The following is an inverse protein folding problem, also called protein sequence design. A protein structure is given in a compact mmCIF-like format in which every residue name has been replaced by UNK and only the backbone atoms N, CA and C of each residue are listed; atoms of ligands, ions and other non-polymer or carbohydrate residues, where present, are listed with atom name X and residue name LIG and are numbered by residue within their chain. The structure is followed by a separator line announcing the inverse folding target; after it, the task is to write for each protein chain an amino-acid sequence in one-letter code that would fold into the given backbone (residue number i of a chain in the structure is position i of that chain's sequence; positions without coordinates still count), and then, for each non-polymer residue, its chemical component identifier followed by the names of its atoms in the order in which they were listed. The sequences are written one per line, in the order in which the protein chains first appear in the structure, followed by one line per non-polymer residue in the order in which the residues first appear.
data_IF_683687264497
#
_entry.id   IF_683687264497
#
_cell.length_a   1.000
_cell.length_b   1.000
_cell.length_c   1.000
_cell.angle_alpha   90.00
_cell.angle_beta   90.00
_cell.angle_gamma   90.00
#
_symmetry.space_group_name_H-M   'P 1'
#
loop_
_entity.id
_entity.type
_entity.pdbx_description
1 polymer ?
#
# COMPACT_ATOMS: atom_id res chain seq x y z
N UNK A 1 23.65 -10.40 -0.37
CA UNK A 1 22.10 -10.71 -0.24
C UNK A 1 21.57 -10.13 0.28
N UNK A 2 21.26 -9.81 1.49
CA UNK A 2 20.50 -8.73 2.45
C UNK A 2 20.06 -7.66 2.29
N UNK A 3 20.89 -7.04 1.34
CA UNK A 3 20.48 -5.49 0.37
C UNK A 3 19.89 -5.64 -0.45
N UNK A 4 19.52 -6.28 -0.80
CA UNK A 4 18.61 -7.33 -2.25
C UNK A 4 17.25 -7.81 -2.46
N UNK A 5 17.08 -7.98 -0.97
CA UNK A 5 16.02 -9.05 -0.30
C UNK A 5 15.36 -7.83 0.50
N UNK A 6 15.77 -6.76 1.44
CA UNK A 6 14.99 -6.04 2.25
C UNK A 6 13.84 -5.45 1.83
N UNK A 7 12.91 -5.62 2.68
CA UNK A 7 11.19 -4.42 2.17
C UNK A 7 11.34 -3.28 2.83
N UNK A 8 11.81 -2.47 1.81
CA UNK A 8 11.95 -1.37 1.59
C UNK A 8 10.20 -0.22 1.59
N UNK A 9 9.67 -0.88 2.08
CA UNK A 9 8.36 0.06 2.11
C UNK A 9 7.73 0.22 -0.10
N UNK A 10 6.28 0.73 -0.38
CA UNK A 10 6.10 0.95 -1.52
C UNK A 10 6.32 -0.56 -2.15
N UNK A 11 6.10 -1.86 -1.83
CA UNK A 11 6.40 -2.99 -2.58
C UNK A 11 7.60 -2.98 -3.18
N UNK A 12 8.91 -2.41 -2.39
CA UNK A 12 9.96 -2.64 -3.00
C UNK A 12 10.84 -3.63 -2.47
N UNK A 13 11.25 -4.53 -2.63
CA UNK A 13 12.52 -5.56 -2.47
C UNK A 13 13.63 -5.24 -2.85
N UNK A 14 14.59 -4.58 -1.95
CA UNK A 14 16.20 -4.52 -2.20
C UNK A 14 16.39 -3.37 -2.99
N UNK A 15 17.03 -2.56 -2.12
CA UNK A 15 17.66 -1.14 -2.75
C UNK A 15 17.61 -0.40 -3.85
N UNK A 16 17.89 -1.70 -4.98
CA UNK A 16 17.58 -1.29 -6.20
C UNK A 16 16.73 -0.65 -7.32
N UNK A 17 15.32 -1.98 -6.40
CA UNK A 17 13.61 -1.54 -6.78
C UNK A 17 13.75 0.28 -5.30
N UNK A 18 13.98 0.27 -4.41
CA UNK A 18 13.60 1.10 -3.54
C UNK A 18 14.10 2.37 -4.62
N UNK A 19 15.61 2.38 -5.14
CA UNK A 19 16.11 3.52 -5.55
C UNK A 19 15.60 3.90 -6.79
N UNK A 20 14.82 3.13 -7.41
CA UNK A 20 14.37 3.23 -8.81
C UNK A 20 12.66 3.85 -8.59
N UNK A 21 12.11 3.25 -7.28
CA UNK A 21 10.34 4.13 -6.57
C UNK A 21 10.92 5.42 -5.77
N UNK A 22 11.91 5.68 -5.45
CA UNK A 22 12.01 6.91 -4.59
C UNK A 22 12.50 8.28 -5.48
N UNK A 23 13.67 7.19 -6.33
CA UNK A 23 14.57 8.66 -7.05
C UNK A 23 14.93 8.65 -8.11
N UNK A 24 14.06 7.39 -9.10
CA UNK A 24 13.96 6.73 -10.66
C UNK A 24 15.08 6.96 -10.66
N UNK A 25 16.68 6.50 -9.65
CA UNK A 25 17.97 6.28 -10.42
C UNK A 25 18.29 4.54 -10.04
N UNK A 26 19.54 4.37 -11.08
CA UNK A 26 20.21 3.02 -10.53
C UNK A 26 20.79 3.28 -8.91
N UNK A 27 20.88 2.16 -8.02
CA UNK A 27 21.78 2.37 -6.48
C UNK A 27 23.19 2.94 -6.76
N UNK A 28 23.85 2.67 -7.85
CA UNK A 28 24.79 3.41 -8.14
C UNK A 28 25.25 5.17 -8.00
N UNK A 29 23.73 5.21 -8.52
CA UNK A 29 24.31 7.34 -8.93
C UNK A 29 23.13 7.64 -7.83
N UNK A 30 23.08 7.07 -6.25
CA UNK A 30 22.37 7.18 -4.83
C UNK A 30 23.76 8.64 -4.65
N UNK A 31 22.89 9.10 -4.06
CA UNK A 31 23.39 10.71 -3.05
C UNK A 31 23.94 9.81 -2.08
N UNK A 32 24.83 10.29 -0.91
CA UNK A 32 25.11 10.09 0.47
C UNK A 32 23.60 10.31 1.25
N UNK A 33 22.94 11.66 0.67
CA UNK A 33 21.80 11.74 1.23
C UNK A 33 20.63 10.80 0.83
N UNK A 34 20.81 10.41 -0.14
CA UNK A 34 19.34 9.39 -0.70
C UNK A 34 19.86 7.85 0.32
N UNK A 35 20.97 7.36 0.21
CA UNK A 35 21.35 6.13 1.04
C UNK A 35 20.86 6.10 2.08
N UNK A 36 20.93 7.50 2.74
CA UNK A 36 20.45 7.46 4.57
C UNK A 36 19.08 7.27 4.17
N UNK A 37 18.32 8.22 3.31
CA UNK A 37 16.56 8.04 3.50
C UNK A 37 16.58 6.00 3.34
N UNK A 38 17.19 5.64 2.33
CA UNK A 38 16.87 4.09 2.10
C UNK A 38 16.98 3.18 3.29
N UNK A 39 18.25 3.85 4.10
CA UNK A 39 18.63 3.02 5.61
C UNK A 39 17.75 3.19 6.61
N UNK A 40 17.35 4.45 6.64
CA UNK A 40 16.21 4.89 7.63
C UNK A 40 15.02 3.86 7.01
N UNK A 41 14.73 3.08 6.24
CA UNK A 41 13.17 2.70 6.17
C UNK A 41 13.43 1.07 6.55
N UNK A 42 14.68 0.95 7.16
CA UNK A 42 15.15 -0.29 6.97
C UNK A 42 14.36 -1.34 8.38
N UNK A 43 14.15 -0.26 9.43
CA UNK A 43 13.50 -0.82 10.52
C UNK A 43 12.09 -1.36 10.37
N UNK A 44 11.48 0.31 10.16
CA UNK A 44 9.92 -0.13 9.38
C UNK A 44 9.66 0.57 8.56
N UNK A 45 9.24 -0.11 7.26
CA UNK A 45 9.05 0.27 6.47
C UNK A 45 7.56 1.01 5.98
N UNK A 46 6.51 0.98 6.68
CA UNK A 46 5.32 1.60 7.08
C UNK A 46 5.97 2.79 7.98
N UNK A 47 6.12 3.26 8.80
CA UNK A 47 6.76 4.19 9.89
C UNK A 47 7.36 5.09 9.12
N UNK A 48 8.79 4.64 8.77
CA UNK A 48 9.64 5.52 8.19
C UNK A 48 9.23 5.58 6.55
N UNK A 49 8.27 5.26 5.83
CA UNK A 49 8.15 5.65 4.44
C UNK A 49 8.23 7.63 4.20
N UNK A 50 8.92 7.31 3.21
CA UNK A 50 9.44 8.68 2.89
C UNK A 50 8.54 9.76 2.01
N UNK A 51 7.84 8.86 1.25
CA UNK A 51 6.40 9.35 0.93
C UNK A 51 5.08 9.62 1.68
N UNK A 52 4.80 8.82 2.31
CA UNK A 52 3.59 9.17 3.50
C UNK A 52 3.98 9.70 4.60
N UNK A 53 5.78 9.17 5.39
CA UNK A 53 5.55 10.04 6.79
C UNK A 53 7.14 10.56 6.95
N UNK A 54 6.94 11.92 5.61
CA UNK A 54 8.49 12.42 5.16
C UNK A 54 9.55 12.55 6.60
N UNK A 55 8.82 13.40 7.70
CA UNK A 55 9.09 13.47 8.55
C UNK A 55 9.49 12.78 9.66
N UNK A 56 9.54 11.30 10.07
CA UNK A 56 9.68 10.15 10.62
C UNK A 56 10.72 10.13 9.88
N UNK A 57 10.97 9.36 8.67
CA UNK A 57 12.12 9.43 7.94
C UNK A 57 13.24 10.25 8.10
N UNK A 58 12.53 11.30 8.18
CA UNK A 58 13.89 12.74 8.05
C UNK A 58 14.35 12.23 9.61
N UNK A 59 13.54 12.32 10.35
CA UNK A 59 14.33 12.28 12.03
C UNK A 59 15.31 10.88 12.05
N UNK A 60 14.91 10.10 11.84
CA UNK A 60 15.61 8.83 11.44
C UNK A 60 16.87 8.88 10.31
N UNK A 61 16.64 9.40 9.12
CA UNK A 61 17.82 9.99 8.32
C UNK A 61 18.73 10.63 9.12
N UNK A 62 18.72 11.40 9.91
CA UNK A 62 19.46 12.75 10.80
C UNK A 62 20.24 11.72 11.40
N UNK A 63 19.72 10.65 12.21
CA UNK A 63 20.38 9.95 12.93
C UNK A 63 21.25 9.01 12.13
N UNK A 64 20.88 8.34 11.26
CA UNK A 64 21.65 8.17 10.27
C UNK A 64 23.12 8.50 9.87
N UNK A 65 23.07 9.68 9.37
CA UNK A 65 24.07 10.46 9.45
C UNK A 65 25.07 10.77 10.75
N UNK A 66 23.96 11.28 11.95
CA UNK A 66 25.01 11.25 12.57
C UNK A 66 26.06 10.06 13.50
N UNK A 67 25.58 8.83 12.90
CA UNK A 67 26.20 7.54 13.21
C UNK A 67 26.80 7.21 12.13
N UNK A 68 26.73 7.82 10.48
CA UNK A 68 28.30 7.99 9.61
C UNK A 68 29.64 8.64 10.50
N UNK A 69 29.04 9.95 10.33
CA UNK A 69 29.99 10.66 11.40
C UNK A 69 30.83 10.68 12.12
N UNK A 70 30.08 9.99 13.34
CA UNK A 70 30.92 9.46 14.48
C UNK A 70 31.50 8.16 14.36
N UNK A 71 31.43 7.23 13.77
CA UNK A 71 32.06 6.23 13.46
C UNK A 71 33.37 6.64 12.00
N UNK A 72 33.18 7.82 11.77
CA UNK A 72 34.02 7.67 10.64
C UNK A 72 34.41 7.19 9.33
N UNK A 73 32.84 6.90 8.72
CA UNK A 73 32.62 6.78 7.41
C UNK A 73 32.31 8.15 6.49
N UNK A 74 32.01 9.32 7.34
CA UNK A 74 32.18 10.55 6.42
C UNK A 74 32.56 11.15 7.35
N UNK A 75 32.90 12.27 6.43
CA UNK A 75 33.59 14.18 7.29
C UNK A 75 32.18 14.78 7.82
N UNK A 76 32.83 15.99 8.36
CA UNK A 76 32.06 17.08 8.68
C UNK A 76 31.47 17.43 7.32
N UNK A 77 31.68 18.00 6.30
CA UNK A 77 31.52 18.64 4.92
C UNK A 77 30.61 17.60 4.12
N UNK A 78 31.00 16.13 3.84
CA UNK A 78 30.00 15.57 3.91
C UNK A 78 28.78 15.45 4.27
N UNK A 79 28.96 15.40 5.91
CA UNK A 79 27.74 15.12 6.55
C UNK A 79 26.48 16.63 6.49
N UNK A 80 27.43 17.69 6.16
CA UNK A 80 26.90 18.92 6.08
C UNK A 80 26.17 19.04 5.20
N UNK A 81 26.66 18.65 3.99
CA UNK A 81 26.08 18.59 2.63
C UNK A 81 24.40 17.73 2.49
N UNK A 82 24.74 16.41 3.16
CA UNK A 82 24.10 15.42 3.06
C UNK A 82 22.89 16.18 3.53
N UNK A 83 22.97 16.92 4.87
CA UNK A 83 21.62 17.48 5.58
C UNK A 83 21.25 18.28 5.52
N UNK A 84 21.46 19.31 4.68
CA UNK A 84 20.95 20.40 3.79
C UNK A 84 20.71 20.06 2.80
N UNK A 85 20.51 18.82 2.00
CA UNK A 85 20.01 18.52 0.49
C UNK A 85 18.51 18.10 1.33
N UNK A 86 17.52 18.86 0.07
CA UNK A 86 16.13 18.58 -0.13
C UNK A 86 15.88 17.79 -0.63
N UNK A 87 16.12 16.44 -0.23
CA UNK A 87 15.85 15.14 -0.50
C UNK A 87 14.36 14.92 -0.97
N UNK A 88 13.72 15.12 0.02
CA UNK A 88 12.13 14.72 0.20
C UNK A 88 11.57 15.67 -0.94
N UNK A 89 11.62 16.62 -1.49
CA UNK A 89 10.81 17.48 -2.49
C UNK A 89 11.11 16.82 -3.25
N UNK A 90 12.82 16.05 -3.91
CA UNK A 90 12.65 15.11 -5.10
C UNK A 90 11.86 13.76 -5.15
N UNK A 91 11.56 13.55 -3.76
CA UNK A 91 10.81 12.29 -4.07
C UNK A 91 9.50 12.55 -4.13
N UNK A 92 9.08 13.34 -3.50
CA UNK A 92 7.80 13.84 -3.52
C UNK A 92 7.79 14.18 -5.24
N UNK A 93 8.76 14.70 -5.84
CA UNK A 93 8.65 15.02 -7.00
C UNK A 93 8.41 13.89 -7.97
N UNK A 94 9.12 12.86 -7.89
CA UNK A 94 9.39 11.74 -8.42
C UNK A 94 8.07 10.44 -8.20
N UNK A 95 7.43 11.20 -6.99
CA UNK A 95 6.08 10.43 -6.82
C UNK A 95 5.00 10.65 -7.81
N UNK A 96 4.78 12.19 -7.76
CA UNK A 96 3.70 12.99 -8.31
C UNK A 96 4.30 12.67 -10.16
N UNK A 97 5.30 12.45 -10.25
CA UNK A 97 5.81 12.17 -12.00
C UNK A 97 5.48 10.14 -12.57
N UNK A 98 5.68 9.84 -11.56
CA UNK A 98 5.33 8.67 -11.28
C UNK A 98 3.68 8.23 -11.38
N UNK A 99 2.74 9.24 -11.10
CA UNK A 99 1.46 9.18 -10.83
C UNK A 99 1.30 8.99 -9.36
N UNK A 100 0.20 9.36 -8.65
CA UNK A 100 0.05 8.69 -7.53
C UNK A 100 0.10 7.26 -7.54
N UNK A 101 0.76 6.12 -6.78
CA UNK A 101 1.21 5.28 -6.99
C UNK A 101 -1.01 4.17 -6.85
N UNK A 102 -0.81 4.43 -8.06
CA UNK A 102 -1.67 3.73 -8.58
C UNK A 102 -1.71 2.27 -8.05
N UNK A 103 -2.29 1.76 -6.90
CA UNK A 103 -2.03 0.32 -6.59
C UNK A 103 -2.55 -0.47 -7.83
N UNK A 104 -1.60 -1.63 -8.39
CA UNK A 104 -1.51 -2.35 -9.58
C UNK A 104 -2.94 -2.59 -9.49
N UNK A 105 -3.72 -2.62 -10.96
CA UNK A 105 -4.82 -3.12 -11.09
C UNK A 105 -5.18 -4.08 -10.83
N UNK A 106 -6.70 -4.70 -10.58
CA UNK A 106 -6.88 -5.95 -10.16
C UNK A 106 -6.31 -7.30 -11.40
N UNK A 107 -6.31 -6.93 -12.68
CA UNK A 107 -5.71 -7.26 -13.41
C UNK A 107 -4.36 -7.79 -13.24
N UNK A 108 -3.26 -6.60 -13.55
CA UNK A 108 -1.36 -6.53 -12.42
C UNK A 108 -1.60 -7.96 -11.74
N UNK A 109 -2.45 -7.90 -10.55
CA UNK A 109 -2.39 -8.04 -9.47
C UNK A 109 -2.88 -9.94 -9.59
N UNK A 110 -3.65 -10.21 -10.49
CA UNK A 110 -3.57 -11.70 -10.82
C UNK A 110 -2.48 -12.04 -12.02
N UNK A 111 -2.23 -11.16 -12.82
CA UNK A 111 -0.92 -11.55 -13.35
C UNK A 111 0.54 -11.65 -12.82
N UNK A 112 0.39 -10.98 -11.70
CA UNK A 112 2.04 -10.70 -10.71
C UNK A 112 2.00 -12.58 -10.25
N UNK A 113 0.70 -12.78 -9.52
CA UNK A 113 0.38 -13.88 -8.86
C UNK A 113 0.52 -14.96 -10.03
N UNK A 114 0.22 -15.14 -10.86
CA UNK A 114 0.50 -16.17 -12.38
C UNK A 114 2.14 -16.15 -12.49
N UNK A 115 2.14 -15.29 -12.44
CA UNK A 115 3.70 -15.25 -13.00
C UNK A 115 4.13 -15.79 -12.14
N UNK A 116 4.14 -15.52 -10.73
CA UNK A 116 5.21 -16.27 -9.56
C UNK A 116 4.68 -17.82 -9.33
N UNK A 117 3.24 -18.14 -9.42
CA UNK A 117 3.45 -19.09 -9.44
C UNK A 117 4.19 -20.03 -11.01
N UNK A 118 3.80 -19.30 -11.88
CA UNK A 118 5.02 -20.07 -13.48
C UNK A 118 6.13 -19.96 -13.17
N UNK A 119 7.00 -19.44 -12.54
CA UNK A 119 8.26 -19.33 -12.04
C UNK A 119 8.60 -20.63 -11.16
N UNK A 120 7.42 -21.11 -10.55
CA UNK A 120 7.60 -21.70 -8.92
C UNK A 120 7.48 -22.70 -10.20
N UNK A 121 6.53 -23.75 -10.54
CA UNK A 121 5.75 -24.47 -11.06
C UNK A 121 6.84 -25.75 -12.15
N UNK A 122 6.96 -24.35 -12.96
CA UNK A 122 7.72 -24.99 -14.42
C UNK A 122 9.34 -24.24 -14.24
N UNK A 123 9.61 -23.63 -13.46
CA UNK A 123 10.76 -23.52 -13.48
C UNK A 123 12.04 -23.93 -12.35
N UNK A 124 11.02 -24.36 -11.38
CA UNK A 124 11.82 -24.48 -10.03
C UNK A 124 12.41 -23.82 -8.69
N UNK A 125 11.83 -22.40 -9.39
CA UNK A 125 12.06 -21.47 -8.18
C UNK A 125 11.54 -21.77 -6.99
N UNK A 126 12.25 -20.80 -5.39
CA UNK A 126 11.93 -20.88 -4.09
C UNK A 126 10.56 -19.49 -4.64
N UNK A 127 9.49 -19.49 -3.40
CA UNK A 127 9.11 -17.72 -3.46
C UNK A 127 9.76 -16.51 -3.76
N UNK A 128 10.95 -17.11 -2.66
CA UNK A 128 11.93 -15.53 -2.76
C UNK A 128 12.36 -15.63 -4.03
N UNK A 129 12.72 -16.48 -4.77
CA UNK A 129 13.61 -16.26 -6.24
C UNK A 129 12.68 -15.71 -7.15
N UNK A 130 11.30 -16.26 -7.11
CA UNK A 130 10.25 -15.91 -7.62
C UNK A 130 9.84 -14.66 -7.55
N UNK A 131 9.35 -14.32 -6.92
CA UNK A 131 9.27 -12.44 -6.35
C UNK A 131 10.86 -11.96 -7.04
N UNK A 132 12.30 -11.70 -6.61
CA UNK A 132 12.85 -11.19 -6.96
C UNK A 132 13.37 -11.31 -8.99
N UNK A 133 12.76 -12.79 -9.19
CA UNK A 133 12.72 -12.50 -10.48
C UNK A 133 11.69 -11.82 -11.24
N UNK A 134 10.62 -11.44 -10.49
CA UNK A 134 9.51 -10.57 -11.38
C UNK A 134 9.52 -9.62 -11.14
N UNK A 135 10.17 -8.67 -9.98
CA UNK A 135 10.07 -6.69 -9.58
C UNK A 135 11.77 -6.77 -9.41
N UNK A 136 12.71 -7.65 -9.80
CA UNK A 136 14.16 -7.20 -10.44
C UNK A 136 15.15 -7.75 -10.88
N UNK A 137 14.05 -8.87 -11.68
CA UNK A 137 14.82 -9.72 -12.35
C UNK A 137 14.44 -8.73 -14.17
N UNK A 138 14.27 -8.36 -14.05
CA UNK A 138 14.14 -7.57 -15.57
C UNK A 138 13.33 -8.21 -16.51
N UNK A 139 12.51 -8.81 -15.93
CA UNK A 139 11.71 -9.60 -17.15
C UNK A 139 10.99 -8.98 -17.62
N UNK A 140 10.69 -8.93 -18.66
CA UNK A 140 9.60 -8.83 -19.99
C UNK A 140 8.36 -9.41 -20.21
N UNK A 141 7.22 -8.68 -19.63
CA UNK A 141 5.76 -9.57 -19.48
C UNK A 141 4.85 -9.26 -20.29
N UNK A 142 4.49 -10.02 -21.39
CA UNK A 142 3.83 -9.59 -22.76
C UNK A 142 1.99 -10.12 -21.73
N UNK A 143 1.27 -9.30 -21.65
CA UNK A 143 -0.14 -9.33 -21.09
C UNK A 143 -1.28 -9.72 -22.13
N UNK A 144 -2.34 -9.96 -22.26
CA UNK A 144 -3.37 -9.85 -22.76
C UNK A 144 -3.82 -8.89 -22.69
N UNK A 145 -3.98 -8.03 -21.62
CA UNK A 145 -4.86 -6.73 -21.14
C UNK A 145 -4.92 -5.85 -22.54
N UNK A 146 -6.55 -5.78 -22.51
CA UNK A 146 -6.56 -4.05 -23.23
C UNK A 146 -6.56 -2.96 -22.70
N UNK A 147 -5.57 -2.55 -22.16
CA UNK A 147 -6.19 -0.79 -21.60
C UNK A 147 -7.58 -0.37 -21.58
N UNK A 148 -7.81 0.22 -22.67
CA UNK A 148 -8.40 0.83 -22.79
C UNK A 148 -9.97 0.31 -22.19
N UNK A 149 -10.19 -0.86 -22.40
CA UNK A 149 -11.67 -1.49 -21.84
C UNK A 149 -10.87 -1.96 -20.16
N UNK A 150 -9.62 -1.99 -19.95
CA UNK A 150 -9.70 -1.65 -18.38
C UNK A 150 -9.98 -0.67 -17.88
N UNK A 151 -9.52 0.44 -18.47
CA UNK A 151 -10.01 1.75 -17.77
C UNK A 151 -11.58 2.34 -17.60
N UNK A 152 -12.56 1.74 -18.96
CA UNK A 152 -13.48 1.88 -18.90
C UNK A 152 -14.36 0.71 -17.69
N UNK A 153 -14.00 -0.56 -17.68
CA UNK A 153 -14.08 -1.59 -16.34
C UNK A 153 -14.28 -0.82 -15.31
N UNK A 154 -12.64 -0.06 -15.05
CA UNK A 154 -12.55 0.64 -13.45
C UNK A 154 -13.67 1.91 -13.24
N UNK A 155 -13.86 2.55 -14.05
CA UNK A 155 -14.13 3.44 -14.38
C UNK A 155 -16.27 3.74 -14.18
N UNK A 156 -16.10 3.01 -14.64
CA UNK A 156 -18.16 2.37 -14.39
C UNK A 156 -18.32 1.21 -13.50
N UNK A 157 -16.87 0.42 -12.38
CA UNK A 157 -17.07 -0.17 -11.61
C UNK A 157 -17.44 0.93 -10.32
N UNK A 158 -16.63 2.34 -10.28
CA UNK A 158 -16.40 3.45 -9.67
C UNK A 158 -17.72 4.33 -9.97
N UNK A 159 -18.29 4.33 -10.53
CA UNK A 159 -19.32 5.31 -10.65
C UNK A 159 -20.82 4.74 -10.16
N UNK A 160 -20.93 5.49 -9.37
CA UNK A 160 -22.38 5.11 -8.21
C UNK A 160 -23.47 5.10 -8.86
N UNK A 161 -23.55 6.06 -9.87
CA UNK A 161 -24.93 6.15 -10.69
C UNK A 161 -25.39 4.68 -11.45
N UNK A 162 -24.28 3.47 -11.65
CA UNK A 162 -24.71 2.13 -12.12
C UNK A 162 -25.28 1.64 -10.81
N UNK A 163 -24.84 1.81 -10.04
CA UNK A 163 -25.20 1.27 -8.74
C UNK A 163 -26.68 1.68 -7.99
N UNK A 164 -27.60 2.37 -8.28
CA UNK A 164 -28.30 3.42 -7.53
C UNK A 164 -29.31 2.54 -6.10
N UNK A 165 -29.59 1.62 -5.95
CA UNK A 165 -30.34 0.66 -5.41
C UNK A 165 -29.84 0.42 -4.00
N UNK A 166 -28.78 0.74 -3.52
CA UNK A 166 -27.91 0.86 -2.31
C UNK A 166 -26.64 1.99 -2.22
N UNK A 167 -26.98 2.37 -1.34
CA UNK A 167 -25.51 3.64 -0.53
C UNK A 167 -25.27 2.69 0.89
N UNK A 168 -24.70 2.07 0.81
CA UNK A 168 -24.12 1.63 2.01
C UNK A 168 -22.25 1.76 1.95
N UNK A 169 -21.81 1.77 2.90
CA UNK A 169 -20.38 1.82 3.10
C UNK A 169 -19.85 0.69 3.89
N UNK A 170 -18.94 0.00 3.87
CA UNK A 170 -18.48 -1.16 4.97
C UNK A 170 -16.98 -0.48 5.48
N UNK A 171 -17.05 -0.49 6.91
CA UNK A 171 -15.82 0.22 6.86
C UNK A 171 -14.66 -1.30 8.14
N UNK A 172 -13.09 -1.34 7.18
CA UNK A 172 -12.00 -1.50 7.68
C UNK A 172 -11.48 -0.30 8.61
N UNK A 173 -10.73 -1.12 9.91
CA UNK A 173 -10.03 -0.10 10.92
C UNK A 173 -9.00 -0.81 11.14
N UNK A 174 -8.16 0.06 11.31
CA UNK A 174 -7.00 -0.41 12.01
C UNK A 174 -5.87 0.35 13.06
N UNK A 175 -5.53 0.52 14.05
CA UNK A 175 -5.38 1.62 14.64
C UNK A 175 -3.71 1.10 15.81
N UNK A 176 -2.93 1.75 15.72
CA UNK A 176 -1.79 1.37 16.60
C UNK A 176 -1.57 2.44 17.41
N UNK A 177 -2.01 2.84 18.79
CA UNK A 177 -1.80 3.82 19.88
C UNK A 177 -0.30 3.17 20.50
N UNK A 178 0.72 4.58 20.00
CA UNK A 178 1.80 4.70 21.22
C UNK A 178 1.82 5.33 22.31
N UNK A 179 1.72 4.79 23.82
CA UNK A 179 1.26 5.98 24.57
C UNK A 179 2.58 6.55 24.67
N UNK A 180 2.37 8.11 25.84
CA UNK A 180 3.35 8.68 26.31
C UNK A 180 4.17 7.81 27.01
N UNK A 181 4.14 6.98 27.77
CA UNK A 181 4.97 5.70 28.18
C UNK A 181 5.63 4.86 27.21
N UNK A 182 5.09 5.01 26.55
CA UNK A 182 6.38 4.02 25.19
C UNK A 182 5.24 2.25 25.01
N UNK A 183 3.62 2.63 25.84
CA UNK A 183 3.12 1.29 25.94
C UNK A 183 2.48 1.44 24.65
N UNK A 184 2.20 0.15 23.67
CA UNK A 184 1.47 -0.21 22.30
C UNK A 184 0.07 -0.76 22.56
N UNK A 185 -0.54 -0.46 21.92
CA UNK A 185 -2.16 -0.77 21.84
C UNK A 185 -2.48 -0.82 20.69
N UNK A 186 -2.82 -1.94 20.04
CA UNK A 186 -3.62 -2.37 18.96
C UNK A 186 -5.14 -2.87 18.92
N UNK A 187 -5.95 -1.70 18.07
CA UNK A 187 -7.55 -1.65 17.36
C UNK A 187 -7.87 -1.82 16.31
N UNK A 188 -9.03 -2.72 16.57
CA UNK A 188 -9.50 -3.12 15.14
C UNK A 188 -10.79 -2.48 14.93
N UNK A 189 -11.31 -3.01 13.56
CA UNK A 189 -12.84 -3.33 13.54
C UNK A 189 -13.79 -3.38 14.16
N UNK A 190 -13.43 -4.52 14.85
CA UNK A 190 -14.46 -4.96 15.99
C UNK A 190 -14.00 -3.98 17.65
N UNK A 191 -13.19 -3.61 17.47
CA UNK A 191 -13.69 -2.31 18.80
C UNK A 191 -14.69 -1.00 18.61
N UNK A 192 -14.41 -0.71 16.95
CA UNK A 192 -15.74 0.73 16.85
C UNK A 192 -16.95 -0.27 16.40
N UNK A 193 -16.99 -1.44 16.04
CA UNK A 193 -18.35 -2.02 15.97
C UNK A 193 -19.09 -2.18 17.58
N UNK A 194 -18.32 -3.12 18.40
CA UNK A 194 -18.54 -3.19 19.64
C UNK A 194 -18.96 -1.29 20.35
N UNK A 195 -17.89 -0.10 19.86
CA UNK A 195 -18.28 0.61 20.70
C UNK A 195 -20.07 0.97 19.67
N UNK A 196 -20.17 0.79 18.81
CA UNK A 196 -21.64 1.24 18.14
C UNK A 196 -22.49 0.32 18.86
N UNK A 197 -22.18 -0.71 18.67
CA UNK A 197 -23.43 -1.70 19.18
C UNK A 197 -23.88 -1.88 20.30
N UNK A 198 -22.94 -0.97 21.47
CA UNK A 198 -23.47 -0.85 23.13
C UNK A 198 -23.96 0.66 23.06
N UNK A 199 -23.50 1.55 22.58
CA UNK A 199 -23.52 2.88 22.32
C UNK A 199 -25.16 3.08 21.79
N UNK A 200 -25.54 2.43 21.00
CA UNK A 200 -26.40 2.62 19.76
C UNK A 200 -27.37 1.67 19.45
N UNK A 201 -27.09 0.63 19.81
CA UNK A 201 -27.77 -0.67 19.61
C UNK A 201 -28.18 -0.63 18.11
N UNK A 202 -27.27 -0.59 17.67
CA UNK A 202 -27.38 -0.67 15.73
C UNK A 202 -26.20 -2.09 15.44
N UNK A 203 -27.61 -3.09 15.13
CA UNK A 203 -26.46 -4.14 13.96
C UNK A 203 -26.13 -3.49 12.78
N UNK A 204 -25.34 -4.86 12.55
CA UNK A 204 -24.30 -4.74 11.45
C UNK A 204 -23.06 -3.54 11.38
N UNK A 205 -22.97 -3.02 12.75
CA UNK A 205 -22.24 -2.07 13.15
C UNK A 205 -21.40 -1.09 12.47
N UNK A 206 -21.01 -2.51 11.19
CA UNK A 206 -19.74 -1.40 10.43
C UNK A 206 -19.87 -1.08 9.48
N UNK A 207 -21.17 -1.09 8.90
CA UNK A 207 -22.28 -0.73 7.61
C UNK A 207 -22.65 1.00 7.66
N UNK A 208 -22.39 1.61 7.05
CA UNK A 208 -22.69 3.29 7.06
C UNK A 208 -23.82 3.48 5.84
N UNK A 209 -24.40 4.62 6.03
CA UNK A 209 -25.05 5.25 4.95
C UNK A 209 -24.17 6.21 3.95
N UNK A 210 -22.49 6.69 4.35
CA UNK A 210 -21.74 7.81 3.98
C UNK A 210 -20.47 7.44 4.44
N UNK A 211 -19.67 7.84 3.45
CA UNK A 211 -18.05 7.40 4.20
C UNK A 211 -17.87 8.89 5.30
N UNK A 212 -19.01 9.95 4.95
CA UNK A 212 -18.46 11.04 6.30
C UNK A 212 -18.89 10.48 7.42
N UNK A 213 -20.10 9.73 7.43
CA UNK A 213 -20.72 8.50 8.83
C UNK A 213 -19.76 7.89 9.57
N UNK A 214 -19.01 7.01 8.37
CA UNK A 214 -18.09 5.58 8.93
C UNK A 214 -16.96 6.42 9.68
N UNK A 215 -16.15 7.67 9.00
CA UNK A 215 -15.74 8.56 9.70
C UNK A 215 -15.84 8.99 11.03
N UNK A 216 -16.73 10.05 10.70
CA UNK A 216 -17.28 10.70 12.14
C UNK A 216 -17.65 9.54 13.15
N UNK A 217 -18.20 7.96 13.23
CA UNK A 217 -18.20 7.34 14.29
C UNK A 217 -16.28 6.92 14.70
N UNK A 218 -16.14 6.41 13.63
CA UNK A 218 -14.16 6.35 13.84
C UNK A 218 -13.77 7.36 14.75
N UNK A 219 -13.53 8.63 14.33
CA UNK A 219 -13.57 9.72 15.23
C UNK A 219 -13.85 10.12 16.96
N UNK A 220 -15.12 9.37 16.84
CA UNK A 220 -16.25 9.18 17.79
C UNK A 220 -15.57 8.39 18.84
N UNK A 221 -15.59 7.43 17.96
CA UNK A 221 -14.65 5.82 19.07
C UNK A 221 -13.87 5.92 19.94
N UNK A 222 -12.63 6.77 18.94
CA UNK A 222 -11.46 7.28 18.78
C UNK A 222 -10.85 8.45 20.06
N UNK A 223 -12.28 9.13 20.52
CA UNK A 223 -12.03 10.26 21.31
C UNK A 223 -12.04 9.74 22.66
N UNK A 224 -12.67 8.38 23.11
CA UNK A 224 -12.96 7.72 23.92
C UNK A 224 -11.82 6.67 24.37
N UNK A 225 -10.72 6.71 24.04
CA UNK A 225 -9.45 5.71 24.14
C UNK A 225 -8.54 6.93 24.31
N UNK A 226 -8.42 8.33 23.82
CA UNK A 226 -7.70 8.83 23.32
C UNK A 226 -6.52 10.17 25.07
N UNK A 227 -5.30 9.73 25.09
CA UNK A 227 -5.01 10.48 26.26
C UNK A 227 -4.29 11.37 25.56
N UNK A 228 -3.61 12.06 26.34
CA UNK A 228 -2.51 13.54 26.30
C UNK A 228 -0.50 13.23 26.06
N UNK A 229 -0.18 12.90 24.83
CA UNK A 229 0.81 12.45 24.48
C UNK A 229 0.67 11.36 24.07
N UNK A 230 -0.66 10.45 23.05
CA UNK A 230 -0.65 9.77 22.17
C UNK A 230 -0.16 9.91 20.90
N UNK A 231 0.85 8.75 20.53
CA UNK A 231 0.81 9.40 18.82
C UNK A 231 0.02 7.41 18.35
N UNK A 232 -0.55 8.17 17.15
CA UNK A 232 -1.54 7.16 16.14
C UNK A 232 -1.08 6.48 14.74
N UNK A 233 -0.33 5.25 14.33
CA UNK A 233 -0.44 4.93 13.08
C UNK A 233 -2.31 4.25 12.65
N UNK A 234 -2.95 4.84 12.22
CA UNK A 234 -4.28 4.66 11.79
C UNK A 234 -4.39 4.27 10.05
N UNK A 235 -4.91 3.35 9.63
CA UNK A 235 -5.57 2.60 8.55
C UNK A 235 -7.04 2.87 8.80
N UNK A 236 -7.98 3.54 7.80
CA UNK A 236 -9.58 4.22 7.45
C UNK A 236 -9.30 3.38 6.42
N UNK A 237 -10.25 2.36 5.77
CA UNK A 237 -10.88 1.91 4.26
C UNK A 237 -12.19 1.75 4.59
N UNK A 238 -12.83 2.18 3.85
CA UNK A 238 -14.08 2.52 3.77
C UNK A 238 -14.03 1.96 2.03
N UNK A 239 -15.57 1.25 1.91
CA UNK A 239 -15.54 0.47 0.73
C UNK A 239 -17.22 0.43 0.55
N UNK A 240 -17.41 0.70 -0.25
CA UNK A 240 -19.05 1.02 -0.94
C UNK A 240 -19.56 -0.62 -1.00
N UNK A 241 -20.89 -0.68 -0.48
CA UNK A 241 -22.04 -1.96 -0.80
C UNK A 241 -23.24 -1.64 -1.65
N UNK A 242 -23.41 -3.06 -2.15
CA UNK A 242 -22.66 -4.25 -2.10
C UNK A 242 -21.74 -3.93 -3.43
N UNK A 243 -20.55 -5.18 -2.76
CA UNK A 243 -19.39 -5.32 -3.96
C UNK A 243 -19.42 -6.18 -5.26
N UNK A 244 -19.00 -5.94 -6.60
CA UNK A 244 -19.15 -6.11 -7.37
C UNK A 244 -17.94 -6.91 -8.16
N UNK A 245 -17.46 -7.30 -9.03
CA UNK A 245 -16.68 -7.67 -9.60
C UNK A 245 -16.97 -7.72 -11.22
N UNK A 246 -15.82 -7.63 -12.39
CA UNK A 246 -16.49 -7.92 -13.64
C UNK A 246 -14.70 -8.59 -14.01
N UNK A 247 -15.20 -9.43 -15.60
CA UNK A 247 -14.14 -9.77 -16.07
C UNK A 247 -14.67 -10.12 -17.69
N UNK A 248 -13.92 -9.39 -18.40
CA UNK A 248 -14.23 -9.40 -19.92
C UNK A 248 -12.93 -10.68 -20.56
N UNK A 249 -14.10 -11.89 -21.42
CA UNK A 249 -12.82 -12.45 -21.77
C UNK A 249 -13.19 -12.50 -23.33
N UNK A 250 -12.06 -12.63 -24.20
CA UNK A 250 -12.42 -12.77 -25.58
C UNK A 250 -12.57 -14.74 -25.72
N UNK A 251 -13.87 -14.47 -26.60
CA UNK A 251 -14.47 -16.22 -26.70
C UNK A 251 -13.66 -16.98 -27.59
N UNK A 252 -13.00 -15.97 -28.68
CA UNK A 252 -12.17 -16.74 -29.90
C UNK A 252 -11.43 -17.12 -29.32
N UNK A 253 -10.25 -16.44 -27.94
CA UNK A 253 -9.04 -17.15 -27.66
C UNK A 253 -8.52 -17.58 -26.45
N UNK A 254 -10.05 -16.75 -25.22
CA UNK A 254 -9.82 -17.53 -24.06
C UNK A 254 -9.28 -16.38 -23.55
N UNK A 255 -8.69 -15.35 -23.80
CA UNK A 255 -7.92 -14.21 -22.90
C UNK A 255 -8.17 -13.62 -22.41
N UNK A 256 -8.13 -13.12 -20.96
CA UNK A 256 -8.78 -11.88 -20.31
C UNK A 256 -8.19 -10.71 -20.75
N UNK A 257 -9.07 -9.88 -21.31
CA UNK A 257 -8.76 -8.38 -21.66
C UNK A 257 -9.17 -7.40 -20.49
N UNK A 258 -9.70 -7.44 -19.61
CA UNK A 258 -9.93 -6.66 -18.33
C UNK A 258 -10.36 -7.65 -17.28
N UNK A 259 -10.17 -6.98 -16.01
CA UNK A 259 -10.16 -7.39 -14.70
C UNK A 259 -10.62 -6.26 -13.53
N UNK A 260 -11.76 -6.08 -12.93
CA UNK A 260 -11.99 -5.41 -11.45
C UNK A 260 -12.55 -6.31 -10.39
N UNK A 261 -12.17 -6.39 -9.32
CA UNK A 261 -12.16 -7.24 -8.59
C UNK A 261 -12.75 -6.88 -7.38
N UNK A 262 -13.53 -5.66 -7.29
CA UNK A 262 -13.73 -4.89 -6.23
C UNK A 262 -14.46 -3.74 -6.78
N UNK A 263 -15.84 -2.73 -6.15
CA UNK A 263 -15.65 -1.15 -5.75
C UNK A 263 -15.10 -0.56 -4.73
N UNK A 264 -14.94 0.71 -5.44
CA UNK A 264 -14.38 1.66 -4.58
C UNK A 264 -13.03 1.81 -5.39
N UNK A 265 -12.22 3.14 -4.60
CA UNK A 265 -10.95 3.32 -4.92
C UNK A 265 -9.79 1.66 -4.04
N UNK A 266 -9.06 1.06 -5.53
CA UNK A 266 -7.99 -0.23 -4.97
C UNK A 266 -6.52 0.70 -4.68
N UNK A 267 -6.53 0.97 -3.21
CA UNK A 267 -5.82 1.83 -2.38
C UNK A 267 -4.62 1.17 -1.96
N UNK A 268 -4.73 -0.43 -2.22
CA UNK A 268 -3.76 -0.84 -2.40
C UNK A 268 -3.16 -2.55 -2.97
N UNK A 269 -2.34 -2.80 -3.73
CA UNK A 269 -1.68 -3.66 -4.61
C UNK A 269 -2.03 -4.93 -3.93
N UNK A 270 -2.56 -6.19 -4.23
CA UNK A 270 -3.05 -7.57 -3.40
C UNK A 270 -4.44 -7.30 -3.01
N UNK A 271 -4.72 -6.59 -2.77
CA UNK A 271 -6.62 -6.66 -2.25
C UNK A 271 -6.90 -7.74 -3.21
N UNK A 272 -8.45 -7.98 -2.19
CA UNK A 272 -9.34 -9.24 -2.49
C UNK A 272 -9.92 -9.22 -3.86
N UNK A 273 -9.21 -9.75 -4.83
CA UNK A 273 -9.68 -9.53 -6.45
C UNK A 273 -10.77 -10.64 -6.47
N UNK A 274 -12.30 -10.69 -6.13
CA UNK A 274 -13.18 -10.90 -6.04
C UNK A 274 -13.62 -12.08 -7.38
N UNK A 275 -13.20 -11.16 -8.57
CA UNK A 275 -12.92 -11.75 -9.84
C UNK A 275 -11.97 -12.92 -10.41
N UNK A 276 -10.97 -13.25 -9.55
CA UNK A 276 -9.73 -14.19 -9.48
C UNK A 276 -9.69 -15.21 -8.18
N UNK A 277 -9.67 -14.98 -7.07
CA UNK A 277 -9.55 -15.26 -5.95
C UNK A 277 -10.89 -15.29 -4.73
N UNK A 278 -12.16 -15.28 -5.34
CA UNK A 278 -13.43 -15.05 -4.82
C UNK A 278 -13.16 -16.03 -3.68
N UNK A 279 -13.71 -15.97 -2.50
CA UNK A 279 -14.86 -17.10 -1.87
C UNK A 279 -15.89 -17.74 -2.88
N UNK A 280 -15.91 -18.78 -2.97
CA UNK A 280 -16.78 -19.60 -3.66
C UNK A 280 -18.52 -19.06 -2.76
N UNK A 281 -19.05 -18.75 -4.22
CA UNK A 281 -20.33 -17.66 -3.46
C UNK A 281 -21.91 -18.50 -4.20
N UNK A 282 -22.77 -18.58 -3.69
CA UNK A 282 -24.24 -18.75 -3.93
C UNK A 282 -24.69 -18.83 -5.09
N UNK A 283 -25.00 -19.50 -6.03
CA UNK A 283 -26.04 -17.93 -7.81
C UNK A 283 -27.10 -17.35 -6.87
N UNK A 284 -26.92 -16.57 -7.15
CA UNK A 284 -27.94 -15.34 -6.99
C UNK A 284 -27.89 -14.73 -5.36
N UNK A 285 -26.83 -14.82 -4.64
CA UNK A 285 -26.61 -14.35 -3.16
C UNK A 285 -25.60 -12.79 -3.30
#
# INVERSE_FOLDING_TARGET
AYLNTINLGQNTLGVQSASKRYFNKDVSELTLSECAVLASITQNPSLYNPITNPDANAKRRTEVLNKMLDQGYIDQAAYDEAAADDVYARIQAVNAAIGEDSPYSYFIDALSEQVIDDLMSRLGYTESQAYNALYSGGLTIISTQNTAMQQICDEEMNNDANFPWLKEYGLSYALTVTRADGTIENYGSESVEAYRENTYGIENALIFSSEDAARAMVEEWKATIAQEGDTYDERITITPQPQASVTIIDQATGQIKAMVGGRGAKETSQSLNRAYRGSTRQPGS
#
